data_IF_808012503288
#
_entry.id   IF_808012503288
#
_cell.length_a   1.000
_cell.length_b   1.000
_cell.length_c   1.000
_cell.angle_alpha   90.00
_cell.angle_beta   90.00
_cell.angle_gamma   90.00
#
_symmetry.space_group_name_H-M   'P 1'
#
loop_
_entity.id
_entity.type
_entity.pdbx_description
1 polymer ?
#
# COMPACT_ATOMS: atom_id res chain seq x y z
N UNK A 1 15.32 32.49 -14.14
CA UNK A 1 15.72 32.93 -12.48
C UNK A 1 13.87 33.15 -12.09
N UNK A 2 13.49 32.20 -11.77
CA UNK A 2 11.45 32.01 -11.73
C UNK A 2 11.35 30.99 -10.34
N UNK A 3 11.10 32.74 -9.61
CA UNK A 3 10.62 32.48 -7.95
C UNK A 3 9.87 31.77 -7.68
N UNK A 4 10.45 30.63 -6.83
CA UNK A 4 10.10 29.64 -6.01
C UNK A 4 9.96 30.63 -4.64
N UNK A 5 9.56 32.19 -4.05
CA UNK A 5 9.36 32.38 -2.91
C UNK A 5 8.27 33.15 -3.00
N UNK A 6 7.45 32.59 -2.23
CA UNK A 6 6.09 32.98 -1.51
C UNK A 6 4.82 32.90 -0.75
N UNK A 7 5.03 31.60 0.05
CA UNK A 7 4.24 31.99 1.46
C UNK A 7 2.51 31.31 1.18
N UNK A 8 1.82 31.59 1.76
CA UNK A 8 1.64 30.42 2.75
C UNK A 8 0.08 29.81 2.83
N UNK A 9 -0.41 29.10 1.55
CA UNK A 9 -2.02 28.83 1.31
C UNK A 9 -2.11 27.30 0.82
N UNK A 10 -2.75 26.82 1.37
CA UNK A 10 -3.14 24.98 1.44
C UNK A 10 -4.19 25.13 0.19
N UNK A 11 -3.79 25.31 -1.11
CA UNK A 11 -4.62 25.32 -2.34
C UNK A 11 -5.29 23.62 -2.13
N UNK A 12 -6.08 23.69 -1.89
CA UNK A 12 -7.61 22.93 -2.17
C UNK A 12 -7.48 23.09 -3.61
N UNK A 13 -7.72 21.83 -4.22
CA UNK A 13 -9.30 21.81 -5.31
C UNK A 13 -10.23 21.81 -4.84
N UNK A 14 -11.26 22.13 -6.16
CA UNK A 14 -12.77 22.08 -5.57
C UNK A 14 -13.47 20.76 -4.82
N UNK A 15 -12.21 19.61 -4.95
CA UNK A 15 -12.39 18.97 -3.91
C UNK A 15 -11.63 18.42 -2.67
N UNK A 16 -11.10 19.21 -2.18
CA UNK A 16 -10.86 19.55 -0.75
C UNK A 16 -8.98 19.12 -1.03
N UNK A 17 -8.10 18.35 -1.86
CA UNK A 17 -6.66 17.48 -1.87
C UNK A 17 -5.75 18.66 -2.08
N UNK A 18 -4.72 18.38 -1.25
CA UNK A 18 -3.44 19.48 -1.42
C UNK A 18 -2.68 18.65 -2.12
N UNK A 19 -2.44 19.65 -3.35
CA UNK A 19 -1.66 19.03 -4.54
C UNK A 19 -0.29 20.08 -4.28
N UNK A 20 0.93 18.82 -4.70
CA UNK A 20 2.56 19.56 -3.68
C UNK A 20 3.33 19.94 -4.99
N UNK A 21 3.13 20.23 -5.95
CA UNK A 21 4.02 20.75 -7.37
C UNK A 21 3.11 21.47 -8.58
N UNK A 22 4.67 22.43 -8.64
CA UNK A 22 4.40 23.68 -9.80
C UNK A 22 5.47 22.71 -11.21
N UNK A 23 5.15 23.42 -12.14
CA UNK A 23 5.28 23.24 -13.64
C UNK A 23 6.51 22.13 -14.22
N UNK A 24 5.88 22.73 -15.33
CA UNK A 24 6.26 21.63 -16.95
C UNK A 24 7.06 20.52 -17.11
N UNK A 25 5.83 19.24 -17.96
CA UNK A 25 6.67 18.48 -18.72
C UNK A 25 5.79 17.19 -17.91
N UNK A 26 5.31 16.32 -18.95
CA UNK A 26 4.65 15.30 -18.69
C UNK A 26 5.14 14.38 -18.33
N UNK A 27 4.99 13.84 -16.78
CA UNK A 27 5.37 13.18 -16.04
C UNK A 27 4.39 12.52 -15.39
N UNK A 28 3.88 11.39 -15.82
CA UNK A 28 2.53 10.67 -15.16
C UNK A 28 2.85 10.54 -14.09
N UNK A 29 2.30 11.07 -12.34
CA UNK A 29 2.34 10.35 -11.45
C UNK A 29 2.09 8.99 -11.76
N UNK A 30 3.19 7.90 -11.45
CA UNK A 30 2.64 6.54 -11.89
C UNK A 30 1.85 6.49 -10.79
N UNK A 31 0.34 5.73 -11.72
CA UNK A 31 -0.68 5.84 -10.56
C UNK A 31 0.02 4.60 -9.80
N UNK A 32 -0.61 4.34 -8.28
CA UNK A 32 0.00 2.85 -7.76
C UNK A 32 -0.89 1.87 -8.64
N UNK A 33 -0.41 0.42 -9.28
CA UNK A 33 -1.09 -0.07 -9.81
C UNK A 33 -2.21 -0.35 -8.72
N UNK A 34 -3.45 -0.78 -8.94
CA UNK A 34 -4.32 -1.12 -8.50
C UNK A 34 -4.13 -2.11 -7.61
N UNK A 35 -4.44 -2.77 -6.71
CA UNK A 35 -3.97 -4.22 -5.81
C UNK A 35 -5.56 -4.68 -5.90
N UNK A 36 -6.14 -6.03 -5.60
CA UNK A 36 -6.79 -6.05 -6.26
C UNK A 36 -6.49 -7.44 -4.42
N UNK A 37 -6.97 -6.62 -3.65
CA UNK A 37 -6.92 -7.05 -1.99
C UNK A 37 -7.85 -8.65 -1.91
N UNK A 38 -7.45 -9.75 -1.63
CA UNK A 38 -7.76 -11.06 -0.98
C UNK A 38 -7.84 -11.49 0.18
N UNK A 39 -9.09 -11.84 0.46
CA UNK A 39 -9.17 -12.91 2.23
C UNK A 39 -8.94 -14.30 2.12
N UNK A 40 -7.97 -14.64 3.07
CA UNK A 40 -7.97 -15.93 3.42
C UNK A 40 -9.34 -16.57 3.30
N UNK A 41 -9.56 -17.91 3.12
CA UNK A 41 -10.38 -18.58 3.57
C UNK A 41 -11.14 -18.77 4.83
N UNK A 42 -10.02 -18.74 5.60
CA UNK A 42 -10.75 -18.22 6.89
C UNK A 42 -10.94 -17.24 7.45
N UNK A 43 -11.13 -15.90 6.87
CA UNK A 43 -11.22 -14.91 7.14
C UNK A 43 -12.46 -14.40 6.25
N UNK A 44 -13.03 -15.26 5.52
CA UNK A 44 -14.58 -15.33 4.23
C UNK A 44 -15.48 -14.95 5.20
N UNK A 45 -15.57 -15.10 6.56
CA UNK A 45 -16.62 -14.64 7.52
C UNK A 45 -17.01 -13.60 7.51
N UNK A 46 -18.42 -12.64 7.55
CA UNK A 46 -18.31 -11.61 7.40
C UNK A 46 -18.11 -10.71 9.05
N UNK A 47 -18.07 -11.68 10.61
CA UNK A 47 -18.26 -11.52 11.25
C UNK A 47 -16.58 -11.52 11.90
N UNK A 48 -15.41 -11.88 10.88
CA UNK A 48 -14.00 -11.74 10.84
C UNK A 48 -13.63 -10.52 10.59
N UNK A 49 -13.01 -9.72 11.49
CA UNK A 49 -12.76 -8.49 10.57
C UNK A 49 -10.93 -8.14 11.10
N UNK A 50 -10.30 -8.85 11.18
CA UNK A 50 -8.74 -8.82 11.93
C UNK A 50 -8.03 -9.68 10.82
N UNK A 51 -7.82 -10.13 9.62
CA UNK A 51 -7.39 -10.50 8.90
C UNK A 51 -6.40 -9.46 7.77
N UNK A 52 -5.50 -10.28 7.29
CA UNK A 52 -4.33 -10.11 6.91
C UNK A 52 -4.75 -9.85 5.04
N UNK A 53 -5.00 -8.99 4.76
CA UNK A 53 -5.09 -9.05 2.69
C UNK A 53 -3.89 -9.41 1.87
N UNK A 54 -4.25 -9.86 0.94
CA UNK A 54 -2.58 -10.45 -0.20
C UNK A 54 -3.53 -10.01 -1.60
N UNK A 55 -2.39 -8.80 -2.33
CA UNK A 55 -2.95 -8.83 -3.71
C UNK A 55 -1.38 -9.36 -4.31
N UNK A 56 -1.63 -9.87 -5.36
CA UNK A 56 -0.71 -10.44 -6.56
C UNK A 56 -1.44 -10.53 -7.68
N UNK A 57 -2.39 -9.23 -8.17
CA UNK A 57 -2.90 -9.23 -9.23
C UNK A 57 -1.54 -8.15 -10.38
N UNK A 58 -0.78 -7.69 -9.60
CA UNK A 58 0.31 -6.75 -10.08
C UNK A 58 1.58 -7.96 -10.33
N UNK A 59 1.90 -7.79 -11.32
CA UNK A 59 3.28 -9.04 -11.95
C UNK A 59 4.91 -8.60 -11.18
N UNK A 60 4.98 -8.94 -10.67
CA UNK A 60 6.12 -8.83 -9.60
C UNK A 60 6.05 -8.82 -8.39
N UNK A 61 5.02 -8.18 -8.10
CA UNK A 61 4.99 -7.30 -6.50
C UNK A 61 3.86 -7.96 -6.07
N UNK A 62 4.26 -8.47 -4.52
CA UNK A 62 3.02 -8.52 -3.46
C UNK A 62 2.55 -7.81 -2.44
N UNK A 63 1.38 -7.28 -2.17
CA UNK A 63 1.14 -5.95 -1.35
C UNK A 63 0.25 -6.71 -0.40
N UNK A 64 0.60 -6.52 0.83
CA UNK A 64 0.28 -6.73 2.15
C UNK A 64 -0.59 -5.79 2.90
N UNK A 65 -1.52 -5.77 3.25
CA UNK A 65 -2.27 -5.28 4.18
C UNK A 65 -3.05 -5.65 5.25
N UNK A 66 -3.14 -5.03 6.63
CA UNK A 66 -4.25 -5.50 7.65
C UNK A 66 -5.97 -4.72 7.30
N UNK A 67 -6.43 -5.81 7.43
CA UNK A 67 -8.06 -5.29 6.67
C UNK A 67 -8.76 -4.29 7.88
N UNK A 68 -8.29 -4.25 8.98
CA UNK A 68 -8.78 -2.75 9.92
C UNK A 68 -7.56 -1.50 10.01
N UNK A 69 -6.36 -1.74 9.02
CA UNK A 69 -5.81 -0.48 8.20
C UNK A 69 -5.32 -0.36 7.09
N UNK A 70 -6.88 -0.59 6.29
CA UNK A 70 -6.35 -0.81 4.63
C UNK A 70 -5.96 0.28 3.68
N UNK A 71 -5.50 1.39 4.27
CA UNK A 71 -4.59 2.66 3.73
C UNK A 71 -3.15 2.15 4.03
N UNK A 72 -2.71 1.19 4.71
CA UNK A 72 -1.11 0.90 4.96
C UNK A 72 -1.11 -0.39 4.45
N UNK A 73 -0.59 -0.07 3.10
CA UNK A 73 0.05 -1.29 2.29
C UNK A 73 1.23 -1.28 2.18
N UNK A 74 2.05 -2.20 2.60
CA UNK A 74 3.75 -3.07 3.01
C UNK A 74 3.71 -3.91 1.34
N UNK A 75 4.25 -3.24 0.45
CA UNK A 75 4.51 -4.06 -0.58
C UNK A 75 6.18 -4.37 -0.77
N UNK A 76 6.02 -5.69 -1.64
CA UNK A 76 7.31 -6.74 -1.91
C UNK A 76 7.57 -7.11 -3.04
N UNK A 77 8.97 -7.86 -3.50
CA UNK A 77 8.61 -8.71 -4.57
C UNK A 77 8.43 -10.24 -4.25
N UNK A 78 7.78 -10.57 -5.51
CA UNK A 78 7.21 -12.10 -5.27
C UNK A 78 8.65 -12.84 -4.33
N UNK A 79 9.67 -12.48 -4.81
CA UNK A 79 10.79 -13.22 -4.25
C UNK A 79 11.13 -12.83 -2.71
N UNK A 80 11.29 -11.78 -2.18
CA UNK A 80 10.73 -11.38 -0.78
C UNK A 80 9.31 -11.81 -0.34
N UNK A 81 8.63 -11.97 -0.98
CA UNK A 81 7.10 -12.62 -0.60
C UNK A 81 7.44 -14.07 -0.10
N UNK A 82 8.13 -14.61 -0.65
CA UNK A 82 8.69 -16.50 -0.41
C UNK A 82 9.23 -16.10 0.50
N UNK A 83 10.76 -15.55 0.52
CA UNK A 83 11.32 -15.46 1.66
C UNK A 83 10.73 -15.26 3.39
N UNK A 84 9.75 -14.55 2.80
CA UNK A 84 9.18 -14.19 4.75
C UNK A 84 7.82 -15.28 4.30
N UNK A 85 7.35 -15.76 3.66
CA UNK A 85 6.51 -17.14 4.13
C UNK A 85 7.21 -18.13 4.80
N UNK A 86 8.17 -18.51 4.02
CA UNK A 86 9.19 -19.68 3.91
C UNK A 86 9.30 -19.41 6.07
N UNK A 87 10.15 -17.91 6.43
CA UNK A 87 10.73 -17.75 7.44
C UNK A 87 9.60 -17.90 8.23
N UNK A 88 8.24 -17.80 8.12
CA UNK A 88 6.86 -17.86 8.79
C UNK A 88 6.84 -18.96 9.12
N UNK A 89 7.14 -19.89 7.98
CA UNK A 89 6.31 -21.43 8.05
C UNK A 89 8.01 -22.08 9.11
N UNK A 90 9.25 -22.01 8.86
CA UNK A 90 9.90 -21.81 9.95
C UNK A 90 9.79 -21.82 11.56
N UNK A 91 8.79 -21.00 12.03
CA UNK A 91 8.52 -20.64 13.34
C UNK A 91 9.30 -19.51 14.09
N UNK A 92 10.28 -19.18 12.93
CA UNK A 92 11.27 -17.78 13.38
C UNK A 92 10.49 -16.35 13.66
N UNK A 93 9.22 -16.76 13.37
CA UNK A 93 8.77 -15.43 13.94
C UNK A 93 7.07 -15.73 14.98
N UNK A 94 7.56 -17.18 16.04
CA UNK A 94 6.35 -17.31 16.70
C UNK A 94 6.68 -17.04 18.42
N UNK A 95 5.50 -16.12 18.38
CA UNK A 95 5.44 -15.98 19.79
C UNK A 95 5.81 -16.80 20.95
N UNK A 96 7.30 -16.27 21.67
CA UNK A 96 6.95 -16.64 23.07
C UNK A 96 5.84 -16.68 24.16
N UNK A 97 5.22 -17.43 24.83
CA UNK A 97 4.36 -17.59 25.79
C UNK A 97 4.76 -16.04 26.79
#
# INVERSE_FOLDING_TARGET
>A
MDDCYGLPGRVHDGAGTVSPYCDEGITTMTAVPEFEFVKTAACRDARVDNCPEVATNVPGTVALRDSKQPDTVVTMTAAEWGTLTDAVKAGEYDLSA
#
